data_IF_697200190363
#
_entry.id   IF_697200190363
#
_cell.length_a   1.000
_cell.length_b   1.000
_cell.length_c   1.000
_cell.angle_alpha   90.00
_cell.angle_beta   90.00
_cell.angle_gamma   90.00
#
_symmetry.space_group_name_H-M   'P 1'
#
loop_
_entity.id
_entity.type
_entity.pdbx_description
1 polymer ?
#
# COMPACT_ATOMS: atom_id res chain seq x y z
N UNK A 1 -18.08 7.71 19.88
CA UNK A 1 -17.23 7.50 19.20
C UNK A 1 -17.26 6.55 17.69
N UNK A 2 -18.32 7.26 16.77
CA UNK A 2 -18.20 7.34 15.08
C UNK A 2 -17.43 7.69 14.89
N UNK A 3 -17.34 8.99 14.82
CA UNK A 3 -16.41 10.44 14.02
C UNK A 3 -14.60 9.97 14.27
N UNK A 4 -14.52 9.95 15.08
CA UNK A 4 -12.66 9.29 15.25
C UNK A 4 -12.69 8.38 14.23
N UNK A 5 -13.37 7.01 14.04
CA UNK A 5 -12.98 5.84 13.92
C UNK A 5 -12.87 5.90 12.10
N UNK A 6 -14.03 7.26 11.58
CA UNK A 6 -14.01 7.05 9.99
C UNK A 6 -13.30 7.75 9.96
N UNK A 7 -12.57 8.99 10.70
CA UNK A 7 -11.38 9.95 10.21
C UNK A 7 -10.54 9.42 10.31
N UNK A 8 -10.26 8.49 11.03
CA UNK A 8 -8.24 7.87 11.03
C UNK A 8 -8.59 6.46 9.86
N UNK A 9 -9.49 5.91 9.58
CA UNK A 9 -9.70 5.12 8.65
C UNK A 9 -9.83 5.71 6.99
N UNK A 10 -10.68 6.97 6.83
CA UNK A 10 -10.54 7.64 5.90
C UNK A 10 -8.87 8.17 5.74
N UNK A 11 -8.61 8.40 6.33
CA UNK A 11 -6.90 9.33 6.30
C UNK A 11 -6.42 8.27 5.89
N UNK A 12 -6.59 6.35 6.39
CA UNK A 12 -5.81 5.59 6.22
C UNK A 12 -5.94 4.94 4.72
N UNK A 13 -7.17 4.91 4.47
CA UNK A 13 -7.70 4.98 3.08
C UNK A 13 -7.07 5.89 1.55
N UNK A 14 -6.60 7.22 2.35
CA UNK A 14 -6.50 8.52 1.72
C UNK A 14 -4.62 7.66 1.18
N UNK A 15 -3.67 7.93 2.28
CA UNK A 15 -2.62 7.29 2.35
C UNK A 15 -2.28 6.46 1.62
N UNK A 16 -3.40 5.29 1.84
CA UNK A 16 -2.81 3.96 1.04
C UNK A 16 -2.79 4.21 -0.91
N UNK A 17 -3.88 5.10 -1.31
CA UNK A 17 -4.47 5.37 -2.10
C UNK A 17 -3.14 6.42 -2.68
N UNK A 18 -2.59 7.17 -2.75
CA UNK A 18 -1.66 8.30 -2.28
C UNK A 18 -0.59 7.51 -3.07
N UNK A 19 -0.35 6.27 -1.83
CA UNK A 19 1.56 6.20 -1.38
C UNK A 19 1.08 4.33 -2.90
N UNK A 20 -0.12 4.22 -3.35
CA UNK A 20 -0.16 3.24 -4.33
C UNK A 20 -0.12 4.05 -5.57
N UNK A 21 -0.53 5.53 -5.77
CA UNK A 21 -0.33 6.24 -6.91
C UNK A 21 1.02 6.40 -7.18
N UNK A 22 1.96 6.94 -6.32
CA UNK A 22 3.42 7.16 -6.40
C UNK A 22 4.10 6.03 -6.62
N UNK A 23 3.90 4.79 -6.01
CA UNK A 23 4.22 3.96 -6.86
C UNK A 23 4.09 3.00 -8.05
N UNK A 24 3.03 3.59 -8.62
CA UNK A 24 2.66 3.38 -10.09
C UNK A 24 3.46 4.31 -10.72
N UNK A 25 3.41 6.11 -10.18
CA UNK A 25 4.67 6.98 -11.20
C UNK A 25 5.58 6.10 -10.94
N UNK A 26 5.81 6.14 -9.95
CA UNK A 26 7.88 5.32 -9.71
C UNK A 26 7.82 4.74 -10.99
N UNK A 27 6.80 3.12 -10.85
CA UNK A 27 7.23 2.29 -11.58
C UNK A 27 7.15 2.85 -12.91
N UNK A 28 6.27 3.22 -13.34
CA UNK A 28 5.43 3.17 -14.89
C UNK A 28 6.44 4.38 -15.77
N UNK A 29 6.40 5.36 -15.04
CA UNK A 29 7.35 6.72 -15.79
C UNK A 29 8.87 6.86 -15.12
N UNK A 30 8.79 7.18 -13.87
CA UNK A 30 10.50 7.52 -13.85
C UNK A 30 11.15 6.07 -13.95
N UNK A 31 11.37 5.35 -13.60
CA UNK A 31 11.96 4.05 -13.48
C UNK A 31 12.61 3.51 -14.71
N UNK A 32 11.82 3.60 -15.93
CA UNK A 32 12.17 3.24 -17.16
C UNK A 32 12.88 4.41 -17.69
N UNK A 33 12.83 5.88 -17.64
CA UNK A 33 13.14 7.00 -18.21
C UNK A 33 14.55 6.99 -17.49
N UNK A 34 15.13 6.75 -16.00
CA UNK A 34 16.12 6.99 -15.48
C UNK A 34 16.94 6.00 -15.62
N UNK A 35 16.65 4.45 -15.48
CA UNK A 35 17.77 3.02 -16.21
C UNK A 35 17.97 3.55 -17.87
N UNK A 36 17.35 3.88 -19.00
CA UNK A 36 17.11 4.11 -19.72
C UNK A 36 18.64 5.30 -20.05
N UNK A 37 18.53 6.40 -19.61
CA UNK A 37 19.07 7.63 -19.32
C UNK A 37 20.37 7.44 -18.81
N UNK A 38 20.66 6.47 -17.70
CA UNK A 38 22.12 6.08 -16.98
C UNK A 38 22.63 4.55 -16.91
N UNK A 39 21.99 4.01 -18.02
CA UNK A 39 22.38 2.90 -18.42
C UNK A 39 24.06 2.67 -18.64
N UNK A 40 24.96 1.79 -18.40
CA UNK A 40 26.13 1.78 -18.53
C UNK A 40 26.50 1.00 -19.99
N UNK A 41 27.02 1.98 -21.06
CA UNK A 41 27.54 1.49 -22.11
C UNK A 41 27.63 0.13 -22.60
N UNK A 42 27.82 -0.44 -22.02
CA UNK A 42 28.12 -2.15 -21.70
C UNK A 42 27.46 -2.98 -21.57
N UNK A 43 26.65 -2.22 -20.81
CA UNK A 43 25.02 -3.34 -20.62
C UNK A 43 24.28 -3.58 -21.39
N UNK A 44 24.09 -5.20 -22.00
CA UNK A 44 22.82 -5.27 -22.98
C UNK A 44 21.67 -4.66 -22.59
N UNK A 45 21.33 -4.11 -23.89
CA UNK A 45 19.72 -3.52 -24.04
C UNK A 45 18.47 -4.86 -23.30
N UNK A 46 18.92 -6.11 -23.39
CA UNK A 46 18.09 -6.88 -23.12
C UNK A 46 17.76 -7.03 -21.80
N UNK A 47 18.68 -7.41 -21.09
CA UNK A 47 19.23 -6.80 -19.21
C UNK A 47 18.23 -5.71 -18.90
N UNK A 48 18.24 -4.15 -19.81
CA UNK A 48 18.04 -2.94 -19.29
C UNK A 48 16.41 -3.32 -19.50
N UNK A 49 15.95 -3.75 -20.21
CA UNK A 49 14.52 -3.86 -20.48
C UNK A 49 13.90 -4.91 -19.70
N UNK A 50 14.87 -6.06 -19.62
CA UNK A 50 14.15 -7.59 -18.25
C UNK A 50 13.91 -6.40 -17.06
N UNK A 51 14.93 -5.63 -16.47
CA UNK A 51 14.79 -5.30 -15.17
C UNK A 51 13.39 -3.80 -15.18
N UNK A 52 13.27 -2.83 -16.65
CA UNK A 52 12.40 -2.38 -16.57
C UNK A 52 11.43 -3.18 -16.50
N UNK A 53 10.93 -3.68 -17.14
CA UNK A 53 9.27 -4.55 -17.39
C UNK A 53 9.34 -5.59 -15.91
N UNK A 54 10.34 -5.92 -14.73
CA UNK A 54 10.34 -6.12 -13.99
C UNK A 54 9.65 -5.16 -12.78
N UNK A 55 10.46 -4.66 -12.44
CA UNK A 55 9.95 -3.34 -12.14
C UNK A 55 8.10 -3.04 -12.23
N UNK A 56 8.20 -3.01 -13.10
CA UNK A 56 6.67 -2.88 -14.05
C UNK A 56 6.04 -3.17 -13.62
N UNK A 57 5.82 -4.77 -13.93
CA UNK A 57 5.12 -5.62 -13.29
C UNK A 57 4.98 -5.86 -11.48
N UNK A 58 5.88 -5.63 -10.73
CA UNK A 58 5.54 -5.60 -9.63
C UNK A 58 5.01 -4.61 -9.35
N UNK A 59 5.01 -3.26 -9.88
CA UNK A 59 4.78 -1.64 -9.68
C UNK A 59 2.81 -2.04 -10.14
N UNK A 60 2.38 -2.95 -11.05
CA UNK A 60 1.19 -3.35 -11.33
C UNK A 60 0.79 -4.08 -10.71
N UNK A 61 1.14 -4.77 -10.03
CA UNK A 61 0.50 -5.84 -8.93
C UNK A 61 0.29 -4.97 -7.28
N UNK A 62 1.31 -4.46 -6.70
CA UNK A 62 1.14 -3.57 -5.77
C UNK A 62 0.10 -2.92 -6.00
N UNK A 63 -0.13 -1.62 -7.24
CA UNK A 63 -1.15 -0.71 -7.47
C UNK A 63 -2.72 -1.36 -7.63
N UNK A 64 -2.38 -2.57 -7.74
CA UNK A 64 -3.65 -3.49 -8.14
C UNK A 64 -4.08 -3.65 -6.93
N UNK A 65 -3.27 -4.41 -6.23
CA UNK A 65 -3.47 -4.80 -5.13
C UNK A 65 -3.96 -3.47 -3.87
N UNK A 66 -3.43 -2.40 -3.75
CA UNK A 66 -3.73 -1.61 -2.98
C UNK A 66 -5.24 -0.79 -3.54
N UNK A 67 -5.41 -0.65 -4.57
CA UNK A 67 -6.66 -0.61 -5.26
C UNK A 67 -8.16 -1.68 -4.89
N UNK A 68 -7.55 -2.80 -4.53
CA UNK A 68 -8.36 -4.05 -4.28
C UNK A 68 -8.63 -3.26 -2.73
N UNK A 69 -7.18 -3.58 -2.31
CA UNK A 69 -7.80 -3.34 -0.74
C UNK A 69 -8.12 -1.90 -0.23
N UNK A 70 -7.88 -1.22 -0.91
CA UNK A 70 -8.75 0.57 -0.67
C UNK A 70 -10.33 0.39 -1.06
N UNK A 71 -10.74 -0.19 -1.92
CA UNK A 71 -12.41 -0.51 -2.38
C UNK A 71 -12.77 -1.01 -1.40
N UNK A 72 -12.34 -2.98 -0.86
CA UNK A 72 -12.80 -3.43 0.09
C UNK A 72 -13.11 -3.03 1.02
N UNK A 73 -11.73 -2.33 1.79
CA UNK A 73 -12.05 -1.01 2.98
C UNK A 73 -13.07 -0.10 3.18
N UNK A 74 -12.74 0.62 2.25
CA UNK A 74 -14.15 1.48 1.65
C UNK A 74 -15.28 1.07 1.85
N UNK A 75 -15.37 0.06 0.74
CA UNK A 75 -17.44 -0.42 1.27
C UNK A 75 -17.45 -1.28 2.76
N UNK A 76 -16.23 -1.95 3.23
CA UNK A 76 -16.80 -2.06 4.41
C UNK A 76 -17.15 -1.26 5.76
N UNK A 77 -16.14 -0.10 5.21
CA UNK A 77 -16.56 1.14 5.88
C UNK A 77 -17.80 1.52 5.89
N UNK A 78 -17.98 1.76 4.61
CA UNK A 78 -19.63 2.21 4.31
C UNK A 78 -20.79 1.06 4.72
N UNK A 79 -20.10 -0.26 4.48
CA UNK A 79 -21.71 -1.05 4.86
C UNK A 79 -21.54 -1.37 6.52
N UNK A 80 -20.51 -1.17 7.72
CA UNK A 80 -20.12 -1.26 8.48
C UNK A 80 -20.05 -2.91 8.60
N UNK A 81 -19.20 -3.28 7.85
CA UNK A 81 -19.02 -5.09 7.96
C UNK A 81 -17.52 -5.53 8.39
N UNK A 82 -16.92 -5.97 9.37
CA UNK A 82 -16.12 -6.53 9.58
C UNK A 82 -14.66 -6.53 8.89
N UNK A 83 -13.48 -5.64 8.57
CA UNK A 83 -13.11 -6.13 7.74
C UNK A 83 -11.64 -6.70 7.69
N UNK A 84 -11.18 -7.34 9.21
CA UNK A 84 -10.08 -8.05 9.45
C UNK A 84 -9.59 -8.99 8.47
N UNK A 85 -9.83 -9.63 7.51
CA UNK A 85 -9.06 -10.65 6.48
C UNK A 85 -8.22 -9.41 5.56
N UNK A 86 -9.20 -8.29 5.25
CA UNK A 86 -8.37 -7.39 4.13
C UNK A 86 -7.26 -6.25 4.69
N UNK A 87 -7.73 -6.00 6.32
CA UNK A 87 -6.96 -5.75 7.75
C UNK A 87 -5.44 -6.26 7.34
N UNK A 88 -6.06 -7.19 7.26
CA UNK A 88 -4.79 -8.51 7.80
C UNK A 88 -3.71 -8.35 6.68
N UNK A 89 -4.16 -8.42 5.25
CA UNK A 89 -3.64 -8.54 3.65
C UNK A 89 -2.98 -6.79 3.51
N UNK A 90 -3.49 -6.00 4.12
CA UNK A 90 -3.21 -4.66 3.80
C UNK A 90 -2.29 -4.56 4.51
N UNK A 91 -1.63 -4.96 6.28
CA UNK A 91 -0.37 -5.40 6.94
C UNK A 91 0.54 -5.66 6.69
N UNK A 92 0.45 -6.99 5.75
CA UNK A 92 1.34 -7.54 5.27
C UNK A 92 1.86 -7.18 3.99
N UNK A 93 1.03 -6.09 3.05
CA UNK A 93 1.89 -5.69 2.43
C UNK A 93 2.45 -4.46 2.16
N UNK A 94 2.00 -3.66 3.23
CA UNK A 94 3.10 -2.72 3.60
C UNK A 94 4.24 -2.78 4.77
N UNK A 95 4.06 -4.03 5.26
CA UNK A 95 5.14 -4.75 6.03
C UNK A 95 6.03 -4.44 5.14
N UNK A 96 5.74 -5.48 3.49
CA UNK A 96 6.62 -5.73 2.80
C UNK A 96 7.35 -4.59 1.80
N UNK A 97 6.25 -3.86 1.68
CA UNK A 97 6.86 -2.48 0.98
C UNK A 97 7.75 -1.61 2.10
N UNK A 98 7.40 -1.94 3.40
CA UNK A 98 8.52 -1.09 4.17
C UNK A 98 9.80 -2.14 3.87
N UNK A 99 9.78 -3.27 4.65
CA UNK A 99 11.29 -4.26 4.49
C UNK A 99 11.64 -3.84 3.15
N UNK A 100 10.84 -3.92 1.80
CA UNK A 100 11.93 -3.40 0.03
C UNK A 100 12.24 -1.96 0.54
N UNK A 101 11.89 -1.03 0.90
CA UNK A 101 12.01 0.53 1.35
C UNK A 101 13.54 0.30 1.87
N UNK A 102 13.54 -0.36 3.35
CA UNK A 102 15.04 -0.64 4.30
C UNK A 102 15.68 -0.99 3.34
N UNK A 103 15.42 -2.22 2.69
CA UNK A 103 16.61 -2.83 1.53
C UNK A 103 17.08 -1.87 0.40
N UNK A 104 16.15 -1.09 -0.43
CA UNK A 104 16.79 -0.12 -1.14
C UNK A 104 17.44 1.55 -0.48
N UNK A 105 17.59 1.50 0.78
CA UNK A 105 17.89 3.09 1.43
C UNK A 105 16.97 3.83 1.10
N UNK A 106 15.67 3.58 1.34
CA UNK A 106 14.81 5.32 0.84
C UNK A 106 14.63 5.41 1.99
N UNK A 107 14.78 6.47 2.97
CA UNK A 107 14.67 7.29 3.78
C UNK A 107 12.50 7.50 3.88
N UNK A 108 12.59 8.44 2.80
CA UNK A 108 10.80 8.76 2.75
C UNK A 108 10.22 7.49 2.17
N UNK A 109 10.45 6.78 1.69
CA UNK A 109 9.82 4.66 2.01
C UNK A 109 9.41 4.79 2.52
N UNK A 110 10.83 4.48 3.27
CA UNK A 110 10.75 3.83 4.88
C UNK A 110 10.29 4.92 6.16
N UNK A 111 9.72 6.41 5.91
CA UNK A 111 8.43 7.11 6.80
C UNK A 111 7.06 7.19 6.12
N UNK A 112 7.11 6.39 4.67
CA UNK A 112 5.97 6.67 4.71
C UNK A 112 4.97 5.46 4.94
N UNK A 113 6.04 4.27 4.71
CA UNK A 113 5.26 3.06 5.23
C UNK A 113 5.14 2.67 6.55
N UNK A 114 6.21 3.33 7.12
CA UNK A 114 6.14 3.31 8.53
C UNK A 114 4.74 3.74 9.14
N UNK A 115 4.22 5.23 8.72
CA UNK A 115 3.95 5.94 9.06
C UNK A 115 1.80 5.25 8.54
N UNK A 116 1.77 4.73 7.42
CA UNK A 116 0.83 3.75 6.73
C UNK A 116 0.77 2.46 7.59
N UNK A 117 1.62 1.68 7.56
CA UNK A 117 1.45 1.14 8.65
C UNK A 117 1.17 0.82 10.19
N UNK A 118 1.33 1.79 11.03
CA UNK A 118 1.04 2.33 12.01
C UNK A 118 -0.74 2.44 12.05
N UNK A 119 -1.07 3.21 10.86
CA UNK A 119 -2.45 3.80 10.98
C UNK A 119 -2.93 2.31 10.48
N UNK A 120 -2.74 1.55 9.58
CA UNK A 120 -3.15 0.42 9.53
C UNK A 120 -3.76 -0.53 10.81
N UNK A 121 -2.51 -0.43 11.86
CA UNK A 121 -2.47 -1.25 12.79
C UNK A 121 -3.41 -0.85 14.00
N UNK A 122 -3.41 0.82 14.09
CA UNK A 122 -4.49 1.03 14.76
C UNK A 122 -5.91 1.26 14.26
N UNK A 123 -6.30 0.61 12.58
CA UNK A 123 -7.75 0.98 12.48
C UNK A 123 -8.10 -0.48 12.36
N UNK A 124 -6.64 -1.86 12.16
CA UNK A 124 -7.20 -3.00 12.56
C UNK A 124 -7.57 -3.06 14.45
N UNK A 125 -7.04 -2.57 15.02
CA UNK A 125 -7.48 -2.60 16.39
C UNK A 125 -8.78 -1.66 16.98
N UNK A 126 -9.18 -0.81 15.95
CA UNK A 126 -10.11 0.01 16.26
C UNK A 126 -11.57 -1.18 15.70
N UNK A 127 -11.09 -2.00 14.72
CA UNK A 127 -12.11 -2.70 13.79
C UNK A 127 -12.37 -3.96 15.07
N UNK A 128 -11.15 -4.80 15.69
CA UNK A 128 -11.63 -5.84 16.50
C UNK A 128 -12.59 -4.82 17.49
N UNK A 129 -11.98 -3.79 18.20
CA UNK A 129 -12.97 -3.68 19.12
C UNK A 129 -14.52 -2.97 18.99
N UNK A 130 -14.65 -2.16 17.73
CA UNK A 130 -15.88 -1.92 17.14
C UNK A 130 -17.18 -3.21 17.11
N UNK A 131 -16.31 -4.39 16.49
CA UNK A 131 -17.34 -5.09 16.69
C UNK A 131 -17.25 -6.63 17.54
N UNK A 132 -16.20 -6.17 18.94
CA UNK A 132 -16.41 -7.15 19.89
C UNK A 132 -17.60 -6.56 20.81
N UNK A 133 -17.64 -5.09 20.59
CA UNK A 133 -18.83 -4.40 21.48
C UNK A 133 -20.44 -4.53 20.72
N UNK A 134 -20.43 -5.08 19.74
CA UNK A 134 -21.83 -5.49 18.76
C UNK A 134 -22.03 -6.56 19.16
N UNK A 135 -23.50 -6.24 20.23
CA UNK A 135 -23.93 -7.72 20.82
C UNK A 135 -24.56 -8.50 19.45
N UNK A 136 -23.87 -10.00 19.09
CA UNK A 136 -24.62 -10.43 18.19
C UNK A 136 -26.35 -10.66 18.77
N UNK A 137 -26.66 -9.83 17.83
CA UNK A 137 -28.39 -10.21 17.91
C UNK A 137 -29.17 -8.78 18.49
N UNK A 138 -29.27 -8.24 17.27
CA UNK A 138 -30.82 -7.41 16.76
C UNK A 138 -31.38 -8.09 15.03
#
# INVERSE_FOLDING_TARGET
MPNTYRAVFITTLLLLAAQGVLIAVFAFLFYPLSIEAFAPLDEPGTSIRAKIAAVVAIGIVVTASTVRISWVLLRACLREVPARGTLRMALALEAAVLVGSVAVGSSTGMAGAGITLALLVVCHQLDVRHHAHRPAGT
#
